data_IF_160755661002
#
_entry.id   IF_160755661002
#
_cell.length_a   1.000
_cell.length_b   1.000
_cell.length_c   1.000
_cell.angle_alpha   90.00
_cell.angle_beta   90.00
_cell.angle_gamma   90.00
#
_symmetry.space_group_name_H-M   'P 1'
#
loop_
_entity.id
_entity.type
_entity.pdbx_description
1 polymer ?
#
# COMPACT_ATOMS: atom_id res chain seq x y z
N UNK A 1 -53.21 51.10 -25.22
CA UNK A 1 -52.82 50.69 -24.01
C UNK A 1 -53.40 49.44 -23.10
N UNK A 2 -52.75 48.57 -22.98
CA UNK A 2 -51.15 48.53 -22.66
C UNK A 2 -51.58 46.79 -21.45
N UNK A 3 -50.65 45.94 -22.57
CA UNK A 3 -50.47 44.47 -21.09
C UNK A 3 -48.67 44.72 -20.47
N UNK A 4 -48.48 44.43 -19.67
CA UNK A 4 -48.52 42.84 -19.16
C UNK A 4 -48.10 42.81 -18.05
N UNK A 5 -48.26 41.72 -17.34
CA UNK A 5 -47.76 40.79 -16.03
C UNK A 5 -47.45 41.08 -14.22
N UNK A 6 -47.39 40.25 -13.26
CA UNK A 6 -47.08 38.73 -12.85
C UNK A 6 -47.81 38.92 -11.68
N UNK A 7 -48.08 37.78 -11.34
CA UNK A 7 -47.11 36.48 -10.29
C UNK A 7 -48.18 35.79 -9.52
N UNK A 8 -48.03 34.75 -9.39
CA UNK A 8 -46.77 33.63 -9.10
C UNK A 8 -47.53 33.21 -7.45
N UNK A 9 -47.56 31.73 -7.76
CA UNK A 9 -47.83 31.22 -6.74
C UNK A 9 -47.70 29.42 -7.30
N UNK A 10 -46.98 29.03 -7.79
CA UNK A 10 -46.75 27.53 -7.80
C UNK A 10 -46.51 26.81 -6.65
N UNK A 11 -47.50 26.15 -5.58
CA UNK A 11 -46.66 25.49 -4.98
C UNK A 11 -45.62 24.44 -5.41
N UNK A 12 -44.90 24.83 -5.73
CA UNK A 12 -44.04 23.33 -5.58
C UNK A 12 -43.75 22.24 -4.56
N UNK A 13 -44.25 21.86 -4.53
CA UNK A 13 -44.45 20.24 -3.15
C UNK A 13 -43.29 20.07 -3.70
N UNK A 14 -42.35 20.09 -3.26
CA UNK A 14 -40.66 19.57 -3.10
C UNK A 14 -41.41 18.21 -2.66
N UNK A 15 -41.84 16.93 -2.96
CA UNK A 15 -42.07 15.30 -2.82
C UNK A 15 -40.80 15.32 -2.22
N UNK A 16 -40.10 15.03 -0.85
CA UNK A 16 -39.49 14.94 -0.34
C UNK A 16 -38.88 13.17 -0.28
N UNK A 17 -38.12 12.89 -1.25
CA UNK A 17 -38.11 11.44 -1.67
C UNK A 17 -37.65 10.53 -0.71
N UNK A 18 -38.39 10.13 0.44
CA UNK A 18 -37.66 8.96 1.47
C UNK A 18 -36.68 8.22 1.32
N UNK A 19 -36.50 7.78 0.07
CA UNK A 19 -35.83 6.84 -0.53
C UNK A 19 -34.23 7.29 -0.47
N UNK A 20 -33.83 8.67 -0.88
CA UNK A 20 -32.99 9.26 -1.54
C UNK A 20 -32.30 9.47 0.18
N UNK A 21 -33.08 10.17 0.79
CA UNK A 21 -32.71 10.27 1.91
C UNK A 21 -31.97 9.16 3.21
N UNK A 22 -32.76 7.41 2.92
CA UNK A 22 -32.47 6.58 3.66
C UNK A 22 -30.91 6.00 3.52
N UNK A 23 -31.03 6.10 1.90
CA UNK A 23 -29.52 6.12 1.23
C UNK A 23 -28.29 6.88 1.05
N UNK A 24 -28.44 8.13 1.41
CA UNK A 24 -27.64 9.41 2.28
C UNK A 24 -27.08 9.46 3.58
N UNK A 25 -28.30 8.72 4.47
CA UNK A 25 -27.99 8.24 6.15
C UNK A 25 -27.41 7.15 6.18
N UNK A 26 -27.07 6.07 5.01
CA UNK A 26 -26.64 4.52 5.16
C UNK A 26 -25.05 5.14 4.88
N UNK A 27 -24.95 5.67 3.81
CA UNK A 27 -24.11 6.11 2.89
C UNK A 27 -23.07 7.11 4.37
N UNK A 28 -23.51 7.82 4.90
CA UNK A 28 -23.05 8.51 6.11
C UNK A 28 -22.66 7.54 7.29
N UNK A 29 -23.69 7.15 7.69
CA UNK A 29 -23.29 6.20 8.62
C UNK A 29 -22.03 5.19 8.24
N UNK A 30 -21.83 4.87 7.31
CA UNK A 30 -20.71 4.04 7.11
C UNK A 30 -19.11 5.01 6.42
N UNK A 31 -19.26 5.84 6.55
CA UNK A 31 -18.30 7.45 6.11
C UNK A 31 -17.54 7.18 7.69
N UNK A 32 -19.03 7.45 8.95
CA UNK A 32 -18.60 7.57 10.07
C UNK A 32 -18.07 6.72 10.77
N UNK A 33 -18.45 5.11 10.63
CA UNK A 33 -18.16 3.68 11.35
C UNK A 33 -16.87 3.50 10.42
N UNK A 34 -15.96 4.29 9.48
CA UNK A 34 -14.96 4.17 8.54
C UNK A 34 -13.71 5.12 8.93
N UNK A 35 -14.69 6.21 9.16
CA UNK A 35 -13.24 7.52 10.40
C UNK A 35 -13.55 6.65 11.67
N UNK A 36 -14.01 5.97 12.32
CA UNK A 36 -14.05 5.52 13.39
C UNK A 36 -13.30 4.65 13.38
N UNK A 37 -13.21 4.08 12.55
CA UNK A 37 -12.47 2.42 12.11
C UNK A 37 -10.93 2.70 12.13
N UNK A 38 -10.57 3.87 11.32
CA UNK A 38 -9.33 4.34 10.94
C UNK A 38 -8.99 5.18 12.19
N UNK A 39 -9.32 6.22 13.27
CA UNK A 39 -9.39 6.02 14.24
C UNK A 39 -9.19 4.87 15.04
N UNK A 40 -9.55 4.53 15.76
CA UNK A 40 -9.18 3.57 16.38
C UNK A 40 -8.06 2.60 16.35
N UNK A 41 -7.77 1.95 14.41
CA UNK A 41 -6.24 1.64 14.06
C UNK A 41 -5.33 3.04 13.98
N UNK A 42 -5.84 3.91 14.03
CA UNK A 42 -4.20 4.49 14.50
C UNK A 42 -3.82 4.58 16.19
N UNK A 43 -4.82 4.59 16.34
CA UNK A 43 -4.79 4.71 18.33
C UNK A 43 -4.48 3.50 18.76
N UNK A 44 -4.67 2.48 19.03
CA UNK A 44 -4.18 1.20 19.39
C UNK A 44 -2.64 0.74 18.85
N UNK A 45 -1.69 1.65 17.61
CA UNK A 45 -0.61 1.91 17.97
C UNK A 45 -0.12 2.10 19.27
N UNK A 46 0.63 0.95 19.72
CA UNK A 46 1.17 1.34 21.01
C UNK A 46 2.24 2.27 21.18
N UNK A 47 2.14 3.05 22.38
CA UNK A 47 3.15 3.84 22.81
C UNK A 47 4.63 2.79 22.40
N UNK A 48 4.85 2.93 21.47
CA UNK A 48 6.32 2.37 21.49
C UNK A 48 7.36 3.58 21.75
N UNK A 49 8.36 3.19 22.49
CA UNK A 49 9.64 3.67 22.40
C UNK A 49 10.46 3.86 20.88
N UNK A 50 10.75 4.86 20.05
CA UNK A 50 10.96 5.27 19.03
C UNK A 50 12.24 4.78 18.79
N UNK A 51 13.00 3.57 19.31
CA UNK A 51 14.49 3.51 19.39
C UNK A 51 14.29 2.12 18.59
N UNK A 52 13.31 1.49 18.16
CA UNK A 52 12.92 0.45 17.16
C UNK A 52 12.39 0.29 16.06
N UNK A 53 13.01 1.44 14.66
CA UNK A 53 12.75 1.32 13.76
C UNK A 53 12.66 -0.29 12.89
N UNK A 54 13.34 -1.10 13.27
CA UNK A 54 13.08 -1.93 13.13
C UNK A 54 11.72 -2.78 13.04
N UNK A 55 11.25 -2.49 13.85
CA UNK A 55 9.71 -2.74 14.23
C UNK A 55 8.37 -1.95 13.56
N UNK A 56 9.25 -1.33 13.23
CA UNK A 56 8.54 -0.05 12.13
C UNK A 56 8.30 -0.76 10.49
N UNK A 57 9.52 -1.12 10.26
CA UNK A 57 9.72 -1.67 9.32
C UNK A 57 9.39 -3.30 8.89
N UNK A 58 9.12 -4.13 9.65
CA UNK A 58 9.03 -5.65 10.09
C UNK A 58 7.29 -5.71 9.04
N UNK A 59 5.97 -4.79 9.86
CA UNK A 59 4.69 -4.10 9.12
C UNK A 59 4.68 -4.37 7.67
N UNK A 60 5.54 -2.92 6.91
CA UNK A 60 5.85 -2.75 5.89
C UNK A 60 6.52 -4.22 5.02
N UNK A 61 7.72 -4.43 5.46
CA UNK A 61 8.17 -5.62 4.63
C UNK A 61 7.32 -6.78 4.84
N UNK A 62 6.59 -7.08 5.45
CA UNK A 62 5.27 -8.13 5.48
C UNK A 62 4.53 -8.10 4.34
N UNK A 63 3.97 -6.53 4.41
CA UNK A 63 2.41 -6.10 3.37
C UNK A 63 3.31 -6.31 2.06
N UNK A 64 4.46 -5.65 1.35
CA UNK A 64 5.42 -6.05 0.57
C UNK A 64 5.11 -7.43 0.11
N UNK A 65 5.84 -8.64 0.91
CA UNK A 65 6.18 -10.23 1.25
C UNK A 65 4.63 -10.72 0.37
N UNK A 66 3.79 -10.11 1.43
CA UNK A 66 2.41 -11.11 0.78
C UNK A 66 1.73 -9.84 -0.25
N UNK A 67 1.66 -8.87 -0.58
CA UNK A 67 1.46 -8.30 -2.09
C UNK A 67 0.95 -9.21 -3.29
N UNK A 68 -0.42 -9.44 -3.15
CA UNK A 68 -0.49 -10.72 -4.66
C UNK A 68 0.27 -9.86 -5.85
N UNK A 69 -0.03 -10.79 -6.81
CA UNK A 69 0.71 -10.48 -8.15
C UNK A 69 -0.68 -10.43 -8.87
N UNK A 70 -0.94 -8.87 -9.36
CA UNK A 70 -1.88 -8.81 -10.25
C UNK A 70 -1.58 -9.12 -11.64
N UNK A 71 -1.89 -10.68 -11.82
CA UNK A 71 -1.46 -10.34 -13.01
C UNK A 71 -2.68 -10.00 -13.65
N UNK A 72 -2.42 -8.52 -14.86
CA UNK A 72 -3.35 -8.61 -16.03
C UNK A 72 -4.93 -9.07 -16.80
N UNK A 73 -4.25 -10.31 -16.94
CA UNK A 73 -5.37 -10.69 -17.34
C UNK A 73 -6.10 -11.88 -16.82
N UNK A 74 -7.29 -11.86 -16.06
CA UNK A 74 -8.63 -11.84 -15.49
C UNK A 74 -8.73 -13.61 -15.68
N UNK A 75 -7.75 -14.19 -15.32
CA UNK A 75 -7.41 -15.68 -14.41
C UNK A 75 -7.42 -15.40 -13.12
N UNK A 76 -8.56 -16.40 -12.82
CA UNK A 76 -8.88 -16.59 -11.60
C UNK A 76 -8.11 -17.63 -11.03
N UNK A 77 -6.96 -17.77 -11.32
CA UNK A 77 -5.77 -18.81 -10.95
C UNK A 77 -5.15 -18.08 -9.60
N UNK A 78 -4.76 -18.57 -8.85
CA UNK A 78 -4.38 -17.91 -7.46
C UNK A 78 -3.13 -17.26 -7.55
N UNK A 79 -3.80 -15.76 -7.18
CA UNK A 79 -2.52 -14.78 -7.04
C UNK A 79 -1.36 -15.10 -6.41
N UNK A 80 -0.55 -15.16 -6.67
CA UNK A 80 0.62 -15.56 -6.34
C UNK A 80 1.45 -14.58 -5.01
N UNK A 81 1.86 -14.68 -4.52
CA UNK A 81 2.12 -13.51 -3.11
C UNK A 81 3.81 -13.36 -4.15
N UNK A 82 3.89 -11.93 -3.28
CA UNK A 82 5.61 -11.54 -4.48
C UNK A 82 6.97 -12.83 -3.22
N UNK A 83 6.10 -12.91 -2.16
CA UNK A 83 7.12 -14.15 -1.28
C UNK A 83 7.10 -15.31 -2.29
N UNK A 84 6.24 -16.09 -2.78
CA UNK A 84 6.29 -17.13 -3.28
C UNK A 84 6.49 -16.77 -4.73
N UNK A 85 6.78 -15.82 -5.51
CA UNK A 85 6.81 -15.43 -6.58
C UNK A 85 8.73 -15.82 -6.59
N UNK A 86 9.58 -14.79 -5.65
CA UNK A 86 10.85 -14.86 -5.72
C UNK A 86 11.05 -16.03 -5.45
N UNK A 87 10.45 -17.02 -4.54
CA UNK A 87 10.98 -18.30 -4.46
C UNK A 87 10.69 -19.07 -5.50
N UNK A 88 9.72 -19.12 -6.16
CA UNK A 88 9.67 -19.30 -7.50
C UNK A 88 10.85 -19.48 -8.36
N UNK A 89 11.46 -17.79 -8.74
CA UNK A 89 12.65 -17.37 -9.37
C UNK A 89 13.70 -18.10 -8.76
N UNK A 90 14.21 -18.33 -7.46
CA UNK A 90 14.88 -18.58 -7.30
C UNK A 90 15.39 -20.03 -7.41
N UNK A 91 14.36 -20.71 -7.67
CA UNK A 91 14.16 -22.30 -8.21
C UNK A 91 14.31 -21.97 -9.57
N UNK A 92 14.12 -20.99 -10.09
CA UNK A 92 14.11 -20.93 -12.05
C UNK A 92 15.46 -20.59 -11.99
N UNK A 93 16.48 -20.37 -11.18
CA UNK A 93 17.94 -19.89 -11.60
C UNK A 93 18.03 -18.74 -12.59
N UNK A 94 17.45 -17.82 -12.74
CA UNK A 94 17.38 -17.14 -13.93
C UNK A 94 16.00 -15.83 -13.85
N UNK A 95 16.79 -14.56 -13.39
CA UNK A 95 15.73 -13.62 -13.23
C UNK A 95 16.03 -12.30 -14.61
N UNK A 96 15.18 -12.67 -15.44
CA UNK A 96 15.14 -11.59 -16.48
C UNK A 96 14.44 -10.39 -16.16
N UNK A 97 14.89 -8.79 -17.16
CA UNK A 97 14.58 -7.69 -17.08
C UNK A 97 13.04 -7.68 -17.09
N UNK A 98 12.15 -8.47 -17.32
CA UNK A 98 10.83 -8.29 -17.35
C UNK A 98 10.08 -8.90 -15.21
N UNK A 99 11.40 -9.58 -15.11
CA UNK A 99 10.81 -10.17 -13.76
C UNK A 99 11.26 -8.98 -12.31
N UNK A 100 12.37 -8.46 -13.20
CA UNK A 100 12.80 -7.04 -12.19
C UNK A 100 11.89 -5.70 -12.31
N UNK A 101 11.05 -5.68 -13.24
CA UNK A 101 9.98 -4.68 -13.74
C UNK A 101 9.29 -5.38 -12.87
N UNK A 102 8.60 -6.32 -12.98
CA UNK A 102 7.26 -7.22 -12.39
C UNK A 102 7.48 -6.48 -10.74
N UNK A 103 8.77 -7.23 -10.34
CA UNK A 103 9.27 -7.17 -8.57
C UNK A 103 9.10 -5.26 -8.35
N UNK A 104 9.72 -4.64 -9.04
CA UNK A 104 9.70 -3.28 -8.91
C UNK A 104 8.67 -2.43 -9.25
N UNK A 105 7.47 -3.14 -9.40
CA UNK A 105 6.23 -2.26 -9.89
C UNK A 105 5.59 -2.54 -8.57
N UNK A 106 5.44 -3.59 -8.03
CA UNK A 106 5.08 -4.35 -6.70
C UNK A 106 5.52 -3.97 -5.27
N UNK A 107 6.54 -3.14 -5.50
CA UNK A 107 7.02 -2.66 -4.17
C UNK A 107 6.94 -0.94 -4.30
N UNK A 108 7.24 -0.55 -5.31
CA UNK A 108 7.08 0.92 -5.55
C UNK A 108 6.60 1.68 -4.65
N UNK A 109 5.01 1.35 -4.61
CA UNK A 109 3.98 1.60 -3.93
C UNK A 109 4.47 1.93 -2.25
N UNK A 110 4.69 0.78 -1.71
CA UNK A 110 5.29 0.62 -0.43
C UNK A 110 6.50 1.29 -0.19
N UNK A 111 7.73 1.39 -0.57
CA UNK A 111 8.86 2.12 -0.98
C UNK A 111 8.90 3.60 -0.92
N UNK A 112 7.52 4.13 -1.60
CA UNK A 112 7.38 5.51 -1.91
C UNK A 112 6.65 6.13 -0.89
N UNK A 113 5.69 5.50 -0.01
CA UNK A 113 5.35 5.82 0.92
C UNK A 113 6.47 5.75 2.50
N UNK A 114 7.09 4.60 2.64
CA UNK A 114 8.19 4.91 3.11
C UNK A 114 9.23 5.81 3.30
N UNK A 115 9.35 6.61 2.00
CA UNK A 115 10.21 7.80 1.68
C UNK A 115 9.34 8.90 1.90
N UNK A 116 8.51 9.02 1.75
CA UNK A 116 7.49 10.06 2.00
C UNK A 116 7.63 10.25 3.60
N UNK A 117 7.18 8.98 4.38
CA UNK A 117 7.34 8.99 5.91
C UNK A 117 8.81 8.99 6.25
N UNK A 118 9.35 8.49 6.01
CA UNK A 118 11.44 8.75 6.23
C UNK A 118 11.93 9.38 5.95
N UNK A 119 12.13 10.05 4.66
CA UNK A 119 12.99 10.59 4.04
C UNK A 119 13.32 9.21 3.17
N UNK A 120 14.64 8.54 3.18
CA UNK A 120 14.84 7.11 2.40
C UNK A 120 15.01 5.72 2.38
N UNK A 121 14.49 5.43 1.75
CA UNK A 121 14.25 3.95 2.10
C UNK A 121 14.82 3.04 0.63
N UNK A 122 14.58 1.96 0.53
CA UNK A 122 15.36 0.70 0.53
C UNK A 122 15.80 -0.37 0.17
N UNK A 123 14.88 -1.49 -0.98
CA UNK A 123 15.38 -2.72 -0.54
C UNK A 123 15.96 -3.81 -1.34
N UNK A 124 16.35 -4.27 -0.87
CA UNK A 124 17.40 -4.93 -1.77
C UNK A 124 17.27 -6.75 -1.25
N UNK A 125 16.92 -7.37 -2.76
CA UNK A 125 16.71 -8.33 -2.60
C UNK A 125 17.62 -9.68 -3.72
N UNK A 126 18.49 -10.58 -2.70
CA UNK A 126 19.10 -11.54 -2.95
C UNK A 126 18.36 -12.86 -3.62
N UNK A 127 19.06 -13.25 -4.63
CA UNK A 127 18.22 -14.44 -5.49
C UNK A 127 19.17 -15.14 -6.15
N UNK A 128 19.95 -15.86 -4.95
CA UNK A 128 21.30 -16.71 -5.24
C UNK A 128 22.66 -15.30 -6.18
N UNK A 129 23.13 -15.63 -7.14
CA UNK A 129 23.75 -14.67 -7.18
C UNK A 129 23.57 -13.52 -7.56
N UNK A 130 22.06 -13.15 -7.71
CA UNK A 130 21.83 -11.68 -8.59
C UNK A 130 21.35 -11.01 -7.15
N UNK A 131 21.80 -10.01 -7.09
CA UNK A 131 21.00 -9.10 -5.81
C UNK A 131 20.30 -7.50 -6.98
N UNK A 132 18.63 -7.48 -6.80
CA UNK A 132 18.14 -6.37 -7.17
C UNK A 132 18.14 -5.51 -5.98
N UNK A 133 17.97 -4.37 -6.59
CA UNK A 133 17.76 -3.29 -5.76
C UNK A 133 16.76 -1.60 -6.07
N UNK A 134 16.06 -1.72 -5.22
CA UNK A 134 14.46 -0.83 -5.57
C UNK A 134 14.64 0.41 -4.92
N UNK A 135 14.03 1.52 -4.96
CA UNK A 135 14.01 2.71 -4.23
C UNK A 135 15.48 3.76 -4.00
N UNK A 136 15.60 4.34 -3.03
CA UNK A 136 16.93 5.22 -2.94
C UNK A 136 18.07 4.93 -2.63
N UNK A 137 18.53 5.59 -3.29
CA UNK A 137 20.26 5.08 -3.07
C UNK A 137 20.76 5.20 -1.54
N UNK A 138 21.42 3.84 -1.09
CA UNK A 138 21.84 3.89 0.21
C UNK A 138 22.78 5.36 0.50
N UNK A 139 22.39 5.95 2.08
CA UNK A 139 22.81 7.43 2.19
C UNK A 139 24.55 6.99 2.73
N UNK A 140 25.06 7.89 2.05
CA UNK A 140 26.83 7.84 2.22
C UNK A 140 27.15 8.93 3.75
N UNK A 141 26.24 9.64 4.29
CA UNK A 141 26.51 10.38 5.13
C UNK A 141 26.54 9.87 6.64
N UNK A 142 26.00 8.45 6.99
CA UNK A 142 26.22 7.97 8.20
C UNK A 142 24.81 8.22 8.93
N UNK A 143 23.98 8.08 8.45
CA UNK A 143 22.59 8.50 9.31
C UNK A 143 22.39 6.80 9.49
N UNK A 144 21.41 7.18 10.76
CA UNK A 144 21.03 5.94 11.16
C UNK A 144 20.03 4.62 10.40
N UNK A 145 20.61 3.56 9.98
CA UNK A 145 20.00 2.80 8.97
C UNK A 145 19.30 1.33 9.91
N UNK A 146 18.02 1.65 9.56
CA UNK A 146 17.13 0.84 10.65
C UNK A 146 16.67 -0.65 9.13
N UNK A 147 16.97 -1.86 8.96
CA UNK A 147 16.90 -2.89 8.57
C UNK A 147 16.24 -3.71 9.28
N UNK A 148 14.90 -4.09 8.00
CA UNK A 148 14.35 -5.82 8.59
C UNK A 148 14.80 -6.57 7.08
N UNK A 149 15.22 -7.76 7.65
CA UNK A 149 15.49 -8.98 6.94
C UNK A 149 14.89 -10.09 7.03
N UNK A 150 14.54 -10.48 5.80
CA UNK A 150 14.05 -11.76 5.73
C UNK A 150 14.15 -12.97 4.72
N UNK A 151 14.56 -13.93 5.13
CA UNK A 151 14.84 -15.23 4.60
C UNK A 151 13.51 -16.24 3.72
N UNK A 152 13.28 -16.45 2.51
CA UNK A 152 12.21 -16.67 1.92
C UNK A 152 12.37 -18.03 1.65
N UNK A 153 11.45 -19.18 1.72
CA UNK A 153 12.48 -20.52 1.14
C UNK A 153 13.05 -21.14 2.00
N UNK A 154 14.16 -21.94 0.85
CA UNK A 154 15.43 -23.05 1.74
C UNK A 154 16.49 -21.61 2.51
N UNK A 155 16.07 -20.76 2.06
CA UNK A 155 17.41 -19.60 1.82
C UNK A 155 18.11 -18.90 1.24
N UNK A 156 17.60 -19.80 0.17
CA UNK A 156 17.90 -19.53 -1.70
C UNK A 156 18.19 -17.87 -1.75
N UNK A 157 16.85 -17.08 -0.80
CA UNK A 157 16.25 -15.70 -1.20
C UNK A 157 16.47 -14.90 -0.23
N UNK A 158 16.72 -13.88 0.24
CA UNK A 158 16.40 -13.09 1.43
C UNK A 158 16.22 -11.45 0.62
N UNK A 159 15.26 -11.15 1.46
CA UNK A 159 14.74 -9.87 1.27
C UNK A 159 15.31 -8.81 2.20
N UNK A 160 16.03 -7.79 2.00
CA UNK A 160 15.99 -7.00 3.51
C UNK A 160 15.51 -5.30 3.02
N UNK A 161 14.38 -4.83 3.53
CA UNK A 161 14.21 -3.93 3.62
C UNK A 161 14.64 -2.63 4.32
N UNK A 162 15.20 -1.76 3.79
CA UNK A 162 16.18 -0.68 4.58
C UNK A 162 15.60 0.87 4.50
N UNK A 163 15.48 1.41 5.67
CA UNK A 163 15.03 3.04 5.57
C UNK A 163 16.48 3.60 6.70
N UNK A 164 16.46 4.76 6.41
CA UNK A 164 17.39 6.30 7.00
C UNK A 164 16.49 7.47 7.09
N UNK A 165 16.54 8.05 7.99
CA UNK A 165 15.72 9.71 7.94
C UNK A 165 16.26 10.23 9.77
#
# INVERSE_FOLDING_TARGET
>A
MGTPRSDGGAGLALKRDHHGMALLVDALMFLVVLIILSAVISTSAPDHDPDDGSDLLRPYHTVMLTSELLDGNGSSMSAATLSEYLIALSLSGVVDERDVRRIGNMVKGTIAELEFLYGKAWLVIEIGPKVLNFGSVPPDDGSDVHADRRELGDGSTVSTLFMAG
#
